data_IF_495063506941
#
_entry.id   IF_495063506941
#
_cell.length_a   1.000
_cell.length_b   1.000
_cell.length_c   1.000
_cell.angle_alpha   90.00
_cell.angle_beta   90.00
_cell.angle_gamma   90.00
#
_symmetry.space_group_name_H-M   'P 1'
#
loop_
_entity.id
_entity.type
_entity.pdbx_description
1 polymer ?
#
# COMPACT_ATOMS: atom_id res chain seq x y z
N UNK A 1 -2.19 -0.38 -23.92
CA UNK A 1 -2.04 -2.07 -23.14
C UNK A 1 -2.62 -1.62 -21.64
N UNK A 2 -3.55 -2.67 -20.98
CA UNK A 2 -3.73 -2.42 -19.79
C UNK A 2 -2.70 -3.00 -18.94
N UNK A 3 -2.69 -2.26 -17.72
CA UNK A 3 -1.96 -2.44 -16.92
C UNK A 3 -2.26 -3.29 -15.71
N UNK A 4 -1.26 -4.31 -14.89
CA UNK A 4 -1.93 -4.40 -13.88
C UNK A 4 -2.21 -4.07 -12.52
N UNK A 5 -3.29 -4.19 -11.63
CA UNK A 5 -3.29 -3.76 -10.16
C UNK A 5 -2.98 -4.88 -9.78
N UNK A 6 -1.82 -4.83 -8.52
CA UNK A 6 -0.98 -5.66 -7.43
C UNK A 6 -1.17 -5.39 -6.49
N UNK A 7 -2.13 -6.38 -6.02
CA UNK A 7 -2.28 -6.27 -4.46
C UNK A 7 -1.00 -7.27 -3.62
N UNK A 8 -0.07 -6.51 -2.68
CA UNK A 8 0.94 -7.03 -1.99
C UNK A 8 0.23 -7.07 -0.52
N UNK A 9 0.42 -8.67 -0.09
CA UNK A 9 0.26 -9.63 1.68
C UNK A 9 1.36 -8.66 1.86
N UNK A 10 1.38 -7.27 3.21
CA UNK A 10 1.99 -7.48 4.26
C UNK A 10 2.03 -7.87 5.62
N UNK A 11 3.40 -7.86 6.27
CA UNK A 11 3.36 -8.20 7.33
C UNK A 11 3.20 -9.88 7.70
N UNK A 12 3.62 -10.97 6.44
CA UNK A 12 3.48 -11.74 6.97
C UNK A 12 4.75 -12.58 7.19
N UNK A 13 4.24 -13.65 7.41
CA UNK A 13 6.11 -14.59 7.89
C UNK A 13 5.15 -16.21 7.23
N UNK A 14 6.24 -17.13 7.20
CA UNK A 14 5.54 -18.41 7.21
C UNK A 14 5.02 -19.11 7.86
N UNK A 15 4.62 -18.66 9.34
CA UNK A 15 3.45 -19.21 9.65
C UNK A 15 2.29 -19.00 9.88
N UNK A 16 1.60 -17.42 9.13
CA UNK A 16 0.58 -17.04 9.08
C UNK A 16 0.38 -16.64 7.61
N UNK A 17 1.03 -17.43 6.88
CA UNK A 17 0.60 -17.28 5.43
C UNK A 17 -0.56 -17.42 5.11
N UNK A 18 -1.60 -16.77 3.98
CA UNK A 18 -2.92 -16.43 3.93
C UNK A 18 -3.32 -17.62 3.07
N UNK A 19 -2.72 -17.62 2.38
CA UNK A 19 -3.01 -19.01 0.72
C UNK A 19 -1.23 -19.50 0.10
N UNK A 20 -1.05 -20.46 0.22
CA UNK A 20 -0.22 -21.47 -0.49
C UNK A 20 0.36 -20.39 -2.17
N UNK A 21 -0.04 -19.75 -2.54
CA UNK A 21 -0.47 -18.47 -3.86
C UNK A 21 -0.58 -17.55 -3.11
N UNK A 22 0.03 -16.28 -3.69
CA UNK A 22 -0.66 -14.81 -3.31
C UNK A 22 -0.08 -13.93 -4.57
N UNK A 23 -0.47 -13.17 -5.12
CA UNK A 23 -0.33 -12.20 -6.02
C UNK A 23 1.19 -11.58 -6.09
N UNK A 24 0.52 -10.96 -4.49
CA UNK A 24 2.47 -9.72 -4.25
C UNK A 24 2.78 -10.13 -2.87
N UNK A 25 3.52 -10.62 -2.41
CA UNK A 25 4.57 -10.38 -1.23
C UNK A 25 5.32 -9.64 -0.89
N UNK A 26 5.22 -8.46 0.15
CA UNK A 26 5.95 -7.27 0.72
C UNK A 26 6.21 -7.85 2.00
N UNK A 27 8.03 -7.43 1.29
CA UNK A 27 8.48 -7.68 2.65
C UNK A 27 9.09 -6.49 3.07
N UNK A 28 9.62 -6.01 4.24
CA UNK A 28 10.66 -5.19 5.21
C UNK A 28 12.11 -5.40 5.51
N UNK A 29 12.65 -4.19 5.74
CA UNK A 29 13.90 -4.34 5.66
C UNK A 29 14.40 -5.07 7.36
N UNK A 30 13.77 -4.53 8.42
CA UNK A 30 13.93 -4.73 9.56
C UNK A 30 13.82 -5.73 9.94
N UNK A 31 12.70 -6.30 9.36
CA UNK A 31 11.80 -7.83 9.40
C UNK A 31 12.71 -9.03 9.00
N UNK A 32 12.86 -8.49 7.63
CA UNK A 32 13.65 -9.49 6.51
C UNK A 32 15.09 -8.95 6.25
N UNK A 33 15.64 -8.22 6.37
CA UNK A 33 17.37 -7.81 5.77
C UNK A 33 17.96 -7.81 6.80
N UNK A 34 17.45 -7.84 8.23
CA UNK A 34 18.28 -7.15 9.47
C UNK A 34 19.40 -7.99 9.37
N UNK A 35 20.13 -9.46 9.04
CA UNK A 35 20.95 -10.55 9.31
C UNK A 35 20.45 -11.55 9.01
N UNK A 36 21.37 -12.22 8.31
CA UNK A 36 21.65 -13.56 7.82
C UNK A 36 20.39 -14.79 7.96
N UNK A 37 20.14 -14.87 9.02
CA UNK A 37 18.94 -15.80 9.63
C UNK A 37 17.85 -15.13 8.99
N UNK A 38 17.17 -13.76 9.59
CA UNK A 38 15.74 -12.81 8.85
C UNK A 38 15.87 -13.27 7.10
N UNK A 39 17.29 -13.15 6.10
CA UNK A 39 17.11 -13.14 5.19
C UNK A 39 17.03 -14.39 4.48
N UNK A 40 17.82 -15.63 5.44
CA UNK A 40 17.03 -17.04 5.16
C UNK A 40 15.53 -17.49 5.14
N UNK A 41 15.07 -16.95 6.29
CA UNK A 41 13.60 -17.01 6.28
C UNK A 41 12.69 -16.32 5.56
N UNK A 42 13.09 -15.15 4.99
CA UNK A 42 12.34 -14.38 4.01
C UNK A 42 12.66 -15.31 2.81
N UNK A 43 13.52 -15.81 2.20
CA UNK A 43 14.11 -16.44 0.93
C UNK A 43 13.34 -17.63 0.97
N UNK A 44 12.74 -18.37 2.67
CA UNK A 44 11.66 -19.62 2.31
C UNK A 44 10.42 -19.07 2.24
N UNK A 45 9.94 -17.97 2.91
CA UNK A 45 8.63 -17.40 2.46
C UNK A 45 8.57 -16.99 1.18
N UNK A 46 9.45 -16.54 0.37
CA UNK A 46 9.35 -16.18 -0.78
C UNK A 46 8.95 -17.50 -1.52
N UNK A 47 9.80 -18.41 -1.24
CA UNK A 47 9.26 -19.81 -2.05
C UNK A 47 8.40 -20.49 -1.70
N UNK A 48 7.74 -20.40 -0.52
CA UNK A 48 6.79 -21.13 0.17
C UNK A 48 5.38 -20.23 -0.03
N UNK A 49 5.19 -18.80 -0.67
CA UNK A 49 4.16 -18.51 -0.82
C UNK A 49 3.81 -17.82 -1.74
N UNK A 50 4.67 -18.73 -2.98
CA UNK A 50 4.67 -18.82 -4.83
C UNK A 50 4.05 -17.49 -5.15
N UNK A 51 4.66 -16.41 -4.73
CA UNK A 51 4.47 -14.77 -4.94
C UNK A 51 4.89 -14.84 -6.44
N UNK A 52 4.05 -13.81 -7.11
CA UNK A 52 4.46 -13.61 -8.32
C UNK A 52 5.39 -12.74 -8.65
N UNK A 53 5.07 -11.61 -7.60
CA UNK A 53 6.08 -10.39 -7.56
C UNK A 53 6.57 -10.20 -6.36
N UNK A 54 7.57 -9.67 -5.55
CA UNK A 54 8.12 -9.44 -4.55
C UNK A 54 8.25 -7.90 -4.58
N UNK A 55 7.97 -7.37 -3.70
CA UNK A 55 8.41 -5.83 -3.13
C UNK A 55 9.28 -6.08 -1.52
N UNK A 56 9.91 -5.07 -1.63
CA UNK A 56 10.92 -4.94 -0.27
C UNK A 56 10.29 -3.10 0.28
N UNK A 57 9.80 -3.32 0.79
CA UNK A 57 9.69 -1.86 1.57
C UNK A 57 11.05 -1.64 2.93
N UNK A 58 11.45 -0.43 2.53
CA UNK A 58 12.54 0.29 3.33
C UNK A 58 12.39 -0.08 4.78
N UNK A 59 11.23 0.21 5.69
CA UNK A 59 10.88 0.13 7.21
C UNK A 59 11.05 2.25 7.45
N UNK A 60 10.63 2.32 6.40
CA UNK A 60 10.73 3.64 6.98
C UNK A 60 9.44 4.03 8.05
N UNK A 61 8.22 3.21 8.07
CA UNK A 61 7.57 3.42 9.43
C UNK A 61 7.95 2.68 10.65
N UNK A 62 9.40 2.32 10.90
CA UNK A 62 9.70 1.65 12.33
C UNK A 62 10.71 3.49 12.44
N UNK A 63 11.41 4.23 11.45
CA UNK A 63 11.82 5.38 12.09
C UNK A 63 10.49 6.41 12.57
N UNK A 64 9.69 6.17 11.99
CA UNK A 64 8.22 6.64 11.98
C UNK A 64 7.44 6.56 13.80
N UNK A 65 7.42 5.48 14.07
CA UNK A 65 7.17 4.44 15.13
C UNK A 65 8.14 5.05 16.39
N UNK A 66 9.30 4.90 16.03
CA UNK A 66 10.36 5.85 16.75
C UNK A 66 10.45 6.89 17.39
N UNK A 67 10.68 7.86 16.17
CA UNK A 67 10.15 9.36 16.33
C UNK A 67 8.74 9.73 17.44
N UNK A 68 7.74 9.07 17.31
CA UNK A 68 6.88 8.91 18.35
C UNK A 68 6.65 8.53 19.43
N UNK A 69 7.58 7.59 19.60
CA UNK A 69 7.91 7.13 21.15
C UNK A 69 9.08 7.79 21.69
N UNK A 70 10.02 8.81 21.62
CA UNK A 70 10.85 9.73 21.28
C UNK A 70 12.31 8.67 21.41
N UNK A 71 11.92 7.46 20.94
CA UNK A 71 13.30 6.36 20.61
C UNK A 71 14.16 7.37 19.71
N UNK A 72 15.36 7.18 20.10
CA UNK A 72 16.98 7.78 19.48
C UNK A 72 17.01 6.66 18.22
N UNK A 73 17.05 7.62 17.26
CA UNK A 73 17.45 7.01 15.82
C UNK A 73 18.77 7.68 15.18
N UNK A 74 19.52 6.91 14.83
CA UNK A 74 20.86 6.17 14.53
C UNK A 74 20.81 6.64 13.50
N UNK A 75 21.58 6.93 11.92
CA UNK A 75 21.81 6.93 10.67
C UNK A 75 23.14 6.31 10.43
N UNK A 76 24.14 5.48 11.04
CA UNK A 76 25.66 4.73 11.17
C UNK A 76 25.16 3.94 9.71
N UNK A 77 25.64 3.52 9.02
CA UNK A 77 25.64 2.47 7.92
C UNK A 77 26.50 1.28 8.13
N UNK A 78 27.92 1.87 9.01
CA UNK A 78 28.20 0.93 9.53
C UNK A 78 28.12 0.02 10.34
N UNK A 79 26.97 0.48 11.49
CA UNK A 79 26.22 -0.42 12.12
C UNK A 79 25.14 -1.69 11.83
N UNK A 80 24.69 -2.33 12.56
CA UNK A 80 23.78 -3.39 12.04
C UNK A 80 22.63 -2.53 12.33
N UNK A 81 21.93 -3.02 11.39
CA UNK A 81 20.25 -2.45 11.76
C UNK A 81 19.61 -2.63 12.95
N UNK A 82 18.49 -1.63 13.85
CA UNK A 82 18.30 -1.63 14.89
C UNK A 82 16.83 -1.37 14.90
N UNK A 83 16.12 -2.22 15.62
CA UNK A 83 14.74 -1.82 15.86
C UNK A 83 14.87 -2.34 17.31
N UNK A 84 13.59 -1.37 18.39
CA UNK A 84 13.33 -1.23 19.35
C UNK A 84 13.99 0.41 20.05
N UNK A 85 14.40 -0.43 20.99
CA UNK A 85 14.99 0.76 22.28
C UNK A 85 15.96 2.00 21.44
N UNK A 86 16.63 1.60 20.57
CA UNK A 86 17.85 2.37 19.62
C UNK A 86 17.39 2.39 18.30
N UNK A 87 16.71 2.86 17.26
CA UNK A 87 16.26 2.44 15.88
C UNK A 87 17.65 3.26 14.96
N UNK A 88 17.94 2.10 14.24
CA UNK A 88 19.61 2.35 12.94
C UNK A 88 18.91 1.47 11.61
N UNK A 89 18.78 2.78 10.74
CA UNK A 89 17.95 2.20 9.59
C UNK A 89 19.16 3.20 8.14
N UNK A 90 19.34 3.51 7.41
CA UNK A 90 20.23 4.17 6.48
C UNK A 90 19.61 3.53 4.68
N UNK A 91 19.92 4.02 3.83
CA UNK A 91 19.63 3.61 2.90
C UNK A 91 20.90 2.24 2.10
N UNK A 92 21.95 2.24 2.73
CA UNK A 92 22.96 0.95 2.56
C UNK A 92 22.37 0.15 2.95
N UNK A 93 21.95 0.21 4.48
CA UNK A 93 21.10 -1.29 4.80
C UNK A 93 19.61 -1.88 4.30
N UNK A 94 19.02 -0.88 3.32
CA UNK A 94 18.32 -1.17 2.24
C UNK A 94 18.92 -1.67 1.12
N UNK A 95 19.64 -1.14 0.13
CA UNK A 95 20.35 -2.32 -0.76
C UNK A 95 21.11 -2.75 -0.57
N UNK A 96 21.96 -3.21 0.73
CA UNK A 96 22.56 -4.52 1.04
C UNK A 96 21.07 -5.86 1.27
N UNK A 97 19.90 -4.68 1.95
CA UNK A 97 19.37 -6.19 1.94
C UNK A 97 18.41 -6.44 0.53
N UNK A 98 18.41 -5.95 -0.55
CA UNK A 98 17.48 -5.23 -2.01
C UNK A 98 19.13 -6.59 -2.70
N UNK A 99 20.52 -6.40 -2.45
CA UNK A 99 21.43 -7.58 -3.05
C UNK A 99 21.03 -9.05 -2.82
N UNK A 100 21.20 -8.80 -0.92
CA UNK A 100 20.49 -10.33 -0.57
C UNK A 100 19.56 -11.10 -0.79
N UNK A 101 18.27 -10.22 -0.87
CA UNK A 101 17.26 -11.05 -1.11
C UNK A 101 16.58 -10.93 -2.66
N UNK A 102 17.18 -10.22 -3.28
CA UNK A 102 16.49 -9.83 -5.02
C UNK A 102 15.13 -9.90 -5.18
N UNK A 103 14.27 -9.04 -4.64
CA UNK A 103 13.14 -8.37 -5.11
C UNK A 103 12.80 -8.23 -6.54
N UNK A 104 11.44 -7.62 -6.94
CA UNK A 104 11.68 -7.35 -8.44
C UNK A 104 11.94 -5.73 -7.94
N UNK A 105 10.66 -5.25 -6.51
CA UNK A 105 10.65 -3.98 -6.38
C UNK A 105 11.32 -3.58 -5.45
N UNK A 106 12.41 -2.55 -5.44
CA UNK A 106 12.75 -1.91 -3.79
C UNK A 106 12.00 -0.52 -3.49
N UNK A 107 11.68 0.00 -2.30
CA UNK A 107 11.39 0.88 -2.56
C UNK A 107 12.15 2.37 -1.57
N UNK A 108 12.62 2.55 -2.08
CA UNK A 108 14.05 4.01 -0.66
C UNK A 108 13.40 3.89 0.33
N UNK A 109 14.45 4.04 1.42
CA UNK A 109 14.36 4.84 2.89
C UNK A 109 13.38 6.38 2.59
N UNK A 110 13.28 6.40 3.56
CA UNK A 110 11.97 7.97 3.69
C UNK A 110 12.15 8.04 5.22
N UNK A 111 11.55 9.23 5.90
CA UNK A 111 11.43 9.59 7.14
C UNK A 111 9.57 10.18 6.55
N UNK A 112 9.09 8.91 7.26
CA UNK A 112 7.29 9.48 6.51
C UNK A 112 6.44 11.06 7.42
N UNK A 113 5.89 11.58 6.90
CA UNK A 113 4.90 12.17 7.55
C UNK A 113 3.92 12.10 8.01
N UNK A 114 4.01 12.66 9.42
CA UNK A 114 2.62 11.87 9.95
C UNK A 114 0.73 12.56 9.48
N UNK A 115 -0.17 12.30 10.24
CA UNK A 115 -1.09 12.47 9.43
C UNK A 115 -1.27 13.81 10.64
N UNK A 116 -1.49 14.96 10.26
CA UNK A 116 -2.01 16.43 10.41
C UNK A 116 -2.86 17.18 9.94
N UNK A 117 -4.04 17.50 10.60
CA UNK A 117 -5.02 18.65 9.76
C UNK A 117 -4.43 19.78 9.92
N UNK A 118 -4.43 20.64 10.19
CA UNK A 118 -3.62 22.09 10.69
C UNK A 118 -2.30 22.43 9.66
N UNK A 119 -3.13 23.01 9.17
CA UNK A 119 -1.71 23.79 7.35
C UNK A 119 -0.33 24.08 7.75
N UNK A 120 -0.37 24.65 8.82
CA UNK A 120 0.90 25.21 9.01
C UNK A 120 2.00 24.57 9.75
N UNK A 121 0.82 23.12 10.56
CA UNK A 121 1.37 22.23 11.23
C UNK A 121 2.37 21.21 10.25
N UNK A 122 1.06 21.17 9.28
CA UNK A 122 1.48 20.60 7.88
C UNK A 122 3.04 20.62 7.44
N UNK A 123 3.59 22.33 6.68
CA UNK A 123 4.18 23.31 6.82
C UNK A 123 5.73 22.60 7.50
N UNK A 124 5.55 22.80 8.41
CA UNK A 124 6.61 22.66 9.22
C UNK A 124 6.77 21.13 9.37
N UNK A 125 6.27 20.03 9.27
CA UNK A 125 6.48 18.43 9.17
C UNK A 125 7.00 18.39 7.98
N UNK A 126 6.22 18.74 7.14
CA UNK A 126 7.52 18.24 5.63
C UNK A 126 8.26 19.20 5.60
N UNK A 127 8.98 20.32 5.93
CA UNK A 127 10.10 21.30 5.72
C UNK A 127 11.37 20.05 6.94
N UNK A 128 10.44 19.99 7.82
CA UNK A 128 11.47 19.36 8.74
C UNK A 128 12.39 17.92 8.39
N UNK A 129 11.14 17.18 7.65
CA UNK A 129 11.63 15.77 7.36
C UNK A 129 12.37 16.22 5.81
N UNK A 130 11.83 17.18 5.07
CA UNK A 130 12.34 17.02 3.24
C UNK A 130 13.78 16.93 3.05
N UNK A 131 14.63 17.54 4.16
CA UNK A 131 16.39 17.17 4.21
C UNK A 131 16.94 15.82 4.21
N UNK A 132 15.90 14.84 4.60
CA UNK A 132 16.53 13.65 5.00
C UNK A 132 15.97 12.74 3.87
N UNK A 133 14.70 13.20 3.27
CA UNK A 133 13.84 12.21 2.43
C UNK A 133 14.69 12.70 0.95
N UNK A 134 15.28 14.06 1.02
CA UNK A 134 15.80 14.47 -0.49
C UNK A 134 17.46 13.50 -0.65
N UNK A 135 17.73 13.96 0.82
CA UNK A 135 19.46 12.76 0.76
C UNK A 135 19.15 11.53 1.16
N UNK A 136 18.26 10.70 1.68
CA UNK A 136 17.96 9.36 1.25
C UNK A 136 17.37 8.61 -0.18
N UNK A 137 16.68 9.74 -0.97
CA UNK A 137 16.65 9.34 -2.21
C UNK A 137 17.71 9.46 -3.45
N UNK A 138 18.75 10.34 -3.08
CA UNK A 138 19.78 10.92 -4.03
C UNK A 138 20.75 9.38 -3.80
N UNK A 139 20.87 9.17 -2.18
CA UNK A 139 21.86 7.98 -1.77
C UNK A 139 21.14 6.82 -1.88
N UNK A 140 19.85 6.17 -2.07
CA UNK A 140 19.49 5.10 -2.20
C UNK A 140 19.38 4.75 -4.02
N UNK A 141 19.19 5.85 -4.46
CA UNK A 141 19.24 5.95 -5.95
C UNK A 141 20.95 5.25 -5.99
N UNK A 142 21.91 6.39 -6.16
CA UNK A 142 23.59 5.67 -6.17
C UNK A 142 23.98 4.76 -5.97
N UNK A 143 23.32 4.13 -4.41
CA UNK A 143 23.73 2.27 -4.20
C UNK A 143 22.87 1.09 -5.02
N UNK A 144 21.58 1.86 -5.32
CA UNK A 144 21.18 0.75 -6.26
C UNK A 144 21.61 1.01 -7.49
N UNK A 145 21.98 1.63 -8.26
CA UNK A 145 22.80 2.06 -9.54
C UNK A 145 23.85 1.26 -9.57
N UNK A 146 24.71 1.25 -8.46
CA UNK A 146 25.70 0.66 -8.37
C UNK A 146 26.04 -1.07 -7.61
N UNK A 147 25.02 -1.15 -7.50
CA UNK A 147 25.15 -2.41 -6.46
C UNK A 147 24.03 -3.72 -6.83
N UNK A 148 22.59 -3.38 -7.36
CA UNK A 148 21.44 -4.03 -8.12
C UNK A 148 20.64 -2.90 -8.90
N UNK A 149 21.31 -2.69 -10.10
CA UNK A 149 20.90 -2.16 -11.54
C UNK A 149 19.72 -2.40 -11.89
N UNK A 150 19.25 -4.23 -11.39
CA UNK A 150 17.94 -5.07 -11.89
C UNK A 150 16.78 -4.60 -11.33
N UNK A 151 17.24 -4.35 -10.24
CA UNK A 151 15.93 -4.16 -9.24
C UNK A 151 15.11 -3.08 -9.28
N UNK A 152 13.87 -2.89 -9.57
CA UNK A 152 12.54 -1.80 -10.06
C UNK A 152 12.96 -0.64 -8.63
N UNK A 153 13.88 0.51 -8.93
CA UNK A 153 13.31 1.09 -7.73
C UNK A 153 12.10 1.77 -7.25
N UNK A 154 11.09 2.31 -6.29
CA UNK A 154 10.42 3.27 -6.07
C UNK A 154 10.38 4.28 -4.88
N UNK A 155 10.52 5.38 -5.52
CA UNK A 155 10.71 6.49 -5.03
C UNK A 155 9.72 7.01 -3.55
N UNK A 156 10.34 7.08 -2.05
CA UNK A 156 8.99 7.44 -1.83
C UNK A 156 8.79 8.45 -1.41
N UNK A 157 7.71 9.02 -1.77
CA UNK A 157 6.69 10.51 -1.77
C UNK A 157 5.98 10.87 -0.53
N UNK A 158 6.67 11.49 0.31
CA UNK A 158 6.40 12.23 1.65
C UNK A 158 5.63 13.10 1.53
N UNK A 159 4.37 13.86 0.90
CA UNK A 159 4.24 15.32 0.58
C UNK A 159 2.77 15.30 1.56
N UNK A 160 2.26 16.52 1.75
CA UNK A 160 0.90 16.30 1.58
C UNK A 160 0.01 17.10 0.24
N UNK A 161 0.40 17.83 -0.58
CA UNK A 161 0.31 18.64 -1.62
C UNK A 161 1.10 18.45 -2.59
N UNK A 162 0.79 18.95 -4.00
CA UNK A 162 1.34 19.21 -5.32
C UNK A 162 2.58 20.23 -5.34
N UNK A 163 2.45 20.95 -4.41
CA UNK A 163 3.24 22.32 -4.17
C UNK A 163 4.91 21.30 -3.16
N UNK A 164 4.69 20.32 -2.08
CA UNK A 164 5.35 19.39 -1.68
C UNK A 164 6.12 18.92 -2.53
N UNK A 165 5.18 17.85 -3.40
CA UNK A 165 6.00 17.30 -4.35
C UNK A 165 7.06 17.98 -5.25
N UNK A 166 6.37 19.08 -5.78
CA UNK A 166 7.16 19.77 -6.90
C UNK A 166 8.48 20.24 -6.19
N UNK A 167 8.59 20.62 -4.94
CA UNK A 167 9.90 20.98 -4.26
C UNK A 167 10.67 19.79 -3.66
N UNK A 168 10.23 18.71 -3.13
CA UNK A 168 10.66 17.42 -3.45
C UNK A 168 11.30 16.78 -4.83
N UNK A 169 10.82 16.86 -6.06
CA UNK A 169 11.19 15.89 -7.13
C UNK A 169 12.50 17.13 -7.62
N UNK A 170 12.22 18.98 -7.66
CA UNK A 170 13.44 19.88 -7.90
C UNK A 170 14.56 19.59 -7.31
N UNK A 171 14.22 18.71 -5.78
CA UNK A 171 15.57 18.48 -4.85
C UNK A 171 16.14 17.49 -5.30
N UNK A 172 15.83 16.56 -6.43
CA UNK A 172 16.66 15.07 -6.62
C UNK A 172 17.07 15.23 -7.90
N UNK A 173 17.64 16.27 -8.38
CA UNK A 173 17.67 16.00 -9.98
C UNK A 173 18.61 14.76 -10.54
N UNK A 174 18.12 14.62 -11.66
CA UNK A 174 18.96 13.32 -11.78
C UNK A 174 19.09 12.04 -11.13
N UNK A 175 18.26 11.71 -10.68
CA UNK A 175 17.60 10.83 -9.66
C UNK A 175 17.01 9.55 -10.49
N UNK A 176 17.71 8.33 -11.06
CA UNK A 176 16.90 7.62 -11.73
C UNK A 176 15.51 6.56 -10.68
N UNK A 177 14.86 6.43 -11.10
CA UNK A 177 13.68 5.18 -11.07
C UNK A 177 12.45 4.96 -11.91
N UNK A 178 11.98 4.11 -11.13
CA UNK A 178 10.86 2.96 -12.03
C UNK A 178 9.65 3.67 -11.92
N UNK A 179 9.71 4.54 -10.54
CA UNK A 179 7.87 4.61 -9.99
C UNK A 179 7.78 5.68 -8.37
N UNK A 180 6.70 5.69 -8.13
CA UNK A 180 6.54 6.41 -7.10
C UNK A 180 5.89 5.10 -6.07
N UNK A 181 6.28 5.43 -4.66
CA UNK A 181 5.36 4.97 -3.59
C UNK A 181 5.13 5.90 -2.62
N UNK A 182 3.59 6.24 -2.68
CA UNK A 182 2.78 7.13 -1.68
C UNK A 182 2.07 6.64 -0.74
N UNK A 183 1.92 7.50 0.71
CA UNK A 183 0.95 7.18 1.36
C UNK A 183 -0.13 7.57 1.12
N UNK A 184 -1.30 7.16 1.09
CA UNK A 184 -2.60 7.85 0.90
C UNK A 184 -3.60 8.02 1.88
N UNK A 185 -2.92 7.45 3.38
CA UNK A 185 -3.66 7.95 4.33
C UNK A 185 -4.30 9.21 5.09
N UNK A 186 -3.92 10.29 4.36
CA UNK A 186 -3.99 11.57 4.67
C UNK A 186 -5.37 11.97 3.33
N UNK A 187 -5.21 11.37 2.42
CA UNK A 187 -6.05 11.85 0.94
C UNK A 187 -7.36 11.05 0.97
N UNK A 188 -8.23 12.20 0.25
CA UNK A 188 -9.50 11.92 -0.13
C UNK A 188 -9.45 10.98 -1.74
N UNK A 189 -10.68 10.21 -2.15
CA UNK A 189 -10.33 10.01 -3.59
C UNK A 189 -9.87 10.73 -4.61
N UNK A 190 -10.18 12.18 -4.38
CA UNK A 190 -10.15 13.45 -5.48
C UNK A 190 -8.40 13.46 -5.01
N UNK A 191 -7.76 13.73 -3.90
CA UNK A 191 -6.39 13.90 -3.99
C UNK A 191 -5.59 13.25 -4.29
N UNK A 192 -5.71 11.71 -4.09
CA UNK A 192 -5.31 10.25 -4.56
C UNK A 192 -5.19 10.74 -6.54
N UNK A 193 -6.36 10.83 -6.90
CA UNK A 193 -6.39 10.96 -8.60
C UNK A 193 -5.85 12.06 -9.13
N UNK A 194 -5.45 13.41 -8.05
CA UNK A 194 -4.89 14.44 -8.38
C UNK A 194 -3.38 14.18 -8.58
N UNK A 195 -2.87 13.55 -7.49
CA UNK A 195 -1.43 13.05 -7.25
C UNK A 195 -1.48 12.10 -8.54
N UNK A 196 -1.93 10.91 -8.83
CA UNK A 196 -2.18 10.15 -10.16
C UNK A 196 -1.85 11.02 -11.43
N UNK A 197 -2.48 11.75 -11.52
CA UNK A 197 -2.67 12.61 -12.62
C UNK A 197 -1.72 13.27 -12.99
N UNK A 198 -0.44 14.05 -11.82
CA UNK A 198 0.82 14.83 -11.58
C UNK A 198 1.45 13.67 -11.69
N UNK A 199 1.68 12.85 -11.41
CA UNK A 199 2.56 11.49 -11.23
C UNK A 199 2.95 11.14 -12.97
N UNK A 200 1.50 11.00 -13.82
CA UNK A 200 1.38 10.85 -15.25
C UNK A 200 1.78 12.05 -15.59
N UNK A 201 1.88 13.22 -15.79
CA UNK A 201 2.59 14.63 -16.08
C UNK A 201 3.51 14.28 -16.42
N UNK A 202 4.38 14.00 -15.14
CA UNK A 202 5.80 13.96 -15.25
C UNK A 202 6.82 12.80 -15.92
N UNK A 203 5.51 12.09 -16.26
CA UNK A 203 6.03 10.58 -17.47
C UNK A 203 6.86 9.17 -15.93
N UNK A 204 5.97 9.71 -15.14
CA UNK A 204 5.71 8.32 -14.07
C UNK A 204 4.54 7.41 -14.46
N UNK A 205 5.16 6.01 -14.89
CA UNK A 205 3.88 5.22 -15.08
C UNK A 205 3.62 3.82 -14.42
N UNK A 206 4.69 3.70 -13.07
CA UNK A 206 4.54 2.40 -11.67
C UNK A 206 4.18 3.64 -10.67
N UNK A 207 3.12 3.05 -9.94
CA UNK A 207 2.72 3.55 -8.58
C UNK A 207 2.19 2.92 -7.64
N UNK A 208 2.68 3.20 -6.60
CA UNK A 208 2.38 2.29 -5.35
C UNK A 208 1.57 2.70 -4.23
N UNK A 209 0.53 2.37 -4.21
CA UNK A 209 -0.14 2.63 -2.93
C UNK A 209 -0.22 2.22 -1.78
N UNK A 210 0.55 3.06 -0.58
CA UNK A 210 0.87 2.64 0.95
C UNK A 210 -0.62 2.13 1.55
N UNK A 211 -0.20 1.16 2.39
CA UNK A 211 -0.86 0.96 3.50
C UNK A 211 -2.62 1.03 3.37
N UNK A 212 -3.50 0.06 2.96
CA UNK A 212 -4.61 0.53 2.25
C UNK A 212 -5.29 -0.83 1.94
N UNK A 213 -6.60 -1.33 2.20
CA UNK A 213 -7.18 -1.71 1.27
C UNK A 213 -8.78 -1.45 1.26
N UNK A 214 -9.32 0.10 1.17
CA UNK A 214 -10.50 0.87 1.02
C UNK A 214 -10.55 0.50 -0.26
N UNK A 215 -12.27 0.28 -0.62
CA UNK A 215 -12.44 -0.25 -1.45
C UNK A 215 -12.59 1.03 -2.93
N UNK A 216 -12.46 2.20 -2.09
CA UNK A 216 -12.51 3.44 -3.45
C UNK A 216 -11.37 3.32 -3.71
N UNK A 217 -9.93 3.47 -2.54
CA UNK A 217 -8.05 3.33 -3.46
C UNK A 217 -8.24 1.96 -4.27
N UNK A 218 -8.59 1.00 -4.13
CA UNK A 218 -8.73 -0.18 -5.43
C UNK A 218 -9.14 0.05 -6.12
N UNK A 219 -10.67 0.85 -6.07
CA UNK A 219 -11.12 1.02 -7.30
C UNK A 219 -10.22 2.29 -8.57
N UNK A 220 -9.90 3.45 -7.58
CA UNK A 220 -8.94 4.18 -8.13
C UNK A 220 -7.70 3.20 -8.78
N UNK A 221 -7.04 2.52 -8.12
CA UNK A 221 -5.71 1.70 -8.58
C UNK A 221 -6.08 0.63 -9.85
N UNK A 222 -7.57 0.19 -9.77
CA UNK A 222 -8.23 -0.92 -11.04
C UNK A 222 -8.37 0.64 -11.78
N UNK A 223 -8.84 1.81 -11.84
CA UNK A 223 -8.99 2.36 -13.37
C UNK A 223 -8.20 3.13 -13.81
N UNK A 224 -7.12 3.41 -12.87
CA UNK A 224 -5.66 4.09 -13.18
C UNK A 224 -4.86 3.05 -13.67
N UNK A 225 -4.75 1.85 -13.40
CA UNK A 225 -4.16 0.75 -14.12
C UNK A 225 -4.56 0.19 -15.52
N UNK A 226 -5.83 0.81 -15.65
CA UNK A 226 -6.35 0.30 -16.70
C UNK A 226 -6.33 1.39 -18.09
N UNK A 227 -6.10 2.84 -17.46
CA UNK A 227 -6.05 3.78 -18.21
C UNK A 227 -5.03 4.83 -18.74
N UNK A 228 -4.31 4.62 -17.23
CA UNK A 228 -3.17 5.63 -17.36
C UNK A 228 -2.07 5.39 -17.04
N UNK A 229 -1.72 4.20 -16.24
CA UNK A 229 -0.17 3.66 -15.79
C UNK A 229 0.05 2.36 -16.25
N UNK A 230 0.91 1.81 -16.74
CA UNK A 230 1.46 0.52 -16.97
C UNK A 230 1.54 -0.40 -15.56
N UNK A 231 1.26 -0.01 -14.30
CA UNK A 231 1.43 -0.66 -13.15
C UNK A 231 1.41 0.34 -12.17
N UNK A 232 0.18 -0.86 -11.19
CA UNK A 232 -0.79 -0.19 -10.12
C UNK A 232 -0.23 -1.03 -8.77
N UNK A 233 0.13 -0.61 -7.94
CA UNK A 233 0.22 -1.36 -6.85
C UNK A 233 -0.03 -0.86 -5.33
N UNK A 234 -0.42 -1.90 -4.46
CA UNK A 234 -0.83 -1.11 -2.99
C UNK A 234 -1.22 -2.27 -2.49
N UNK A 235 -0.29 -2.17 -1.56
CA UNK A 235 -0.10 -3.31 0.43
C UNK A 235 -1.40 -2.82 1.35
N UNK A 236 -1.69 -4.42 1.81
CA UNK A 236 -2.33 -3.86 3.00
C UNK A 236 -1.79 -5.08 3.94
N UNK A 237 -2.34 -4.82 5.64
CA UNK A 237 -1.95 -5.39 6.79
C UNK A 237 -3.19 -5.88 7.32
N UNK A 238 -4.65 -5.51 6.97
CA UNK A 238 -6.01 -5.51 7.01
C UNK A 238 -6.50 -6.95 6.81
N UNK A 239 -5.52 -7.81 5.86
CA UNK A 239 -5.78 -9.43 5.96
C UNK A 239 -5.38 -10.48 7.28
N UNK A 240 -4.22 -9.71 8.18
CA UNK A 240 -4.12 -10.43 9.36
C UNK A 240 -4.84 -11.11 10.64
N UNK A 241 -6.37 -10.25 10.01
CA UNK A 241 -7.24 -10.81 11.34
C UNK A 241 -7.08 -10.79 12.45
N UNK A 242 -6.06 -9.71 12.63
CA UNK A 242 -6.16 -10.01 14.19
C UNK A 242 -6.95 -8.83 14.68
N UNK A 243 -7.04 -9.71 16.19
CA UNK A 243 -8.26 -9.96 17.33
C UNK A 243 -9.86 -10.19 16.54
N UNK A 244 -10.03 -10.50 15.86
CA UNK A 244 -11.05 -11.49 15.47
C UNK A 244 -11.75 -10.36 14.29
N UNK A 245 -10.87 -10.19 13.40
CA UNK A 245 -11.53 -8.70 12.01
C UNK A 245 -12.02 -9.57 11.34
N UNK A 246 -13.22 -9.34 11.02
CA UNK A 246 -13.76 -9.88 9.72
C UNK A 246 -13.71 -8.60 8.29
N UNK A 247 -13.07 -8.80 6.96
CA UNK A 247 -13.77 -7.86 6.19
C UNK A 247 -15.12 -8.24 5.37
N UNK A 248 -16.00 -7.32 5.64
CA UNK A 248 -17.56 -7.57 4.73
C UNK A 248 -17.07 -7.95 3.25
N UNK A 249 -17.35 -9.21 2.58
CA UNK A 249 -16.70 -9.02 1.23
C UNK A 249 -17.64 -8.15 -0.03
N UNK A 250 -18.46 -7.17 0.51
CA UNK A 250 -19.18 -6.22 -0.06
C UNK A 250 -18.61 -5.16 -0.15
N UNK A 251 -18.36 -4.58 1.03
CA UNK A 251 -17.82 -3.49 0.32
C UNK A 251 -16.12 -3.28 1.70
N UNK A 252 -15.65 -4.21 1.65
CA UNK A 252 -14.30 -4.48 2.89
C UNK A 252 -14.31 -3.39 3.71
N UNK A 253 -15.01 -3.44 4.34
CA UNK A 253 -15.34 -3.01 5.93
C UNK A 253 -15.16 -3.56 6.94
N UNK A 254 -14.35 -3.06 7.93
CA UNK A 254 -14.28 -4.36 9.09
C UNK A 254 -14.87 -4.10 9.72
N UNK A 255 -15.24 -5.53 10.80
CA UNK A 255 -15.99 -5.82 11.80
C UNK A 255 -15.59 -7.08 12.24
N UNK A 256 -15.96 -6.85 13.53
CA UNK A 256 -15.00 -7.65 15.19
C UNK A 256 -16.22 -8.64 15.32
N UNK A 257 -15.71 -9.93 14.64
CA UNK A 257 -16.52 -11.01 15.09
C UNK A 257 -15.95 -11.22 16.59
N UNK A 258 -16.89 -10.25 17.84
CA UNK A 258 -16.14 -10.95 19.40
C UNK A 258 -17.62 -11.39 19.70
N UNK A 259 -17.21 -12.21 21.13
CA UNK A 259 -18.14 -12.93 22.18
C UNK A 259 -19.38 -12.29 22.56
N UNK A 260 -19.71 -11.56 22.16
CA UNK A 260 -20.51 -10.06 22.70
C UNK A 260 -21.69 -9.82 21.13
N UNK A 261 -21.11 -10.05 20.26
CA UNK A 261 -21.99 -9.80 18.71
C UNK A 261 -22.81 -10.89 19.02
N UNK A 262 -24.09 -10.10 19.12
CA UNK A 262 -25.43 -11.14 18.66
C UNK A 262 -26.13 -11.36 17.47
N UNK A 263 -25.31 -12.46 17.00
CA UNK A 263 -25.96 -12.73 15.39
C UNK A 263 -26.93 -13.28 15.32
N UNK A 264 -28.26 -13.65 14.79
CA UNK A 264 -28.72 -14.71 14.33
C UNK A 264 -28.53 -15.91 13.67
N UNK A 265 -28.33 -17.33 14.76
CA UNK A 265 -28.01 -18.02 14.03
C UNK A 265 -27.83 -19.25 13.22
N UNK A 266 -29.35 -18.65 12.59
CA UNK A 266 -29.36 -19.40 11.12
C UNK A 266 -29.02 -18.51 9.80
N UNK A 267 -28.82 -17.64 10.30
CA UNK A 267 -28.46 -16.45 9.07
C UNK A 267 -26.96 -17.35 8.49
N UNK A 268 -26.63 -17.80 7.29
CA UNK A 268 -25.65 -17.84 6.53
C UNK A 268 -24.77 -17.03 6.17
N UNK A 269 -23.67 -17.02 6.10
CA UNK A 269 -22.41 -15.89 6.01
C UNK A 269 -22.58 -15.78 4.53
N UNK A 270 -22.80 -14.24 4.02
CA UNK A 270 -22.76 -13.99 3.09
C UNK A 270 -21.61 -14.16 2.05
N UNK A 271 -20.97 -14.59 2.08
CA UNK A 271 -19.63 -14.82 1.59
C UNK A 271 -19.29 -16.41 0.62
N UNK A 272 -18.44 -16.14 -0.67
CA UNK A 272 -18.00 -17.13 -1.83
C UNK A 272 -16.79 -17.95 -1.55
N UNK A 273 -16.33 -17.34 -0.27
CA UNK A 273 -14.97 -17.73 -0.37
C UNK A 273 -14.70 -19.58 0.53
N UNK A 274 -13.42 -20.02 -0.32
CA UNK A 274 -13.87 -21.33 -0.02
C UNK A 274 -13.58 -21.77 1.84
N UNK A 275 -13.62 -20.33 2.63
CA UNK A 275 -13.36 -20.76 3.99
C UNK A 275 -14.58 -20.42 5.00
N UNK A 276 -15.64 -19.27 3.97
CA UNK A 276 -16.94 -19.03 4.98
C UNK A 276 -18.53 -20.08 4.35
N UNK A 277 -18.15 -20.49 2.98
CA UNK A 277 -18.94 -21.27 2.14
C UNK A 277 -19.67 -22.20 2.91
N UNK A 278 -21.11 -22.30 3.17
CA UNK A 278 -21.97 -23.10 3.76
C UNK A 278 -21.74 -22.94 5.43
N UNK A 279 -21.42 -21.81 5.93
CA UNK A 279 -21.26 -21.52 7.22
C UNK A 279 -21.75 -20.15 7.72
N UNK A 280 -22.00 -20.03 9.16
CA UNK A 280 -22.84 -19.44 9.92
C UNK A 280 -21.83 -18.34 10.67
N UNK A 281 -22.25 -17.22 10.81
CA UNK A 281 -20.98 -16.33 11.89
C UNK A 281 -20.92 -16.88 13.35
N UNK A 282 -21.91 -17.74 13.96
CA UNK A 282 -21.94 -18.20 14.80
C UNK A 282 -21.04 -19.72 15.24
N UNK A 283 -20.99 -20.39 13.94
CA UNK A 283 -19.77 -21.37 13.67
C UNK A 283 -18.74 -21.28 13.53
N UNK A 284 -18.27 -19.90 12.87
CA UNK A 284 -16.99 -19.34 12.82
C UNK A 284 -16.70 -18.40 14.16
N UNK A 285 -17.76 -17.85 15.29
CA UNK A 285 -17.56 -16.98 16.25
C UNK A 285 -16.89 -18.09 17.17
N UNK A 286 -17.67 -19.55 17.16
CA UNK A 286 -17.19 -20.14 18.43
C UNK A 286 -16.11 -21.35 17.97
N UNK A 287 -15.09 -21.20 16.74
CA UNK A 287 -14.11 -21.91 16.90
C UNK A 287 -12.64 -21.58 17.91
N UNK A 288 -12.24 -22.39 18.13
CA UNK A 288 -11.07 -22.35 18.68
C UNK A 288 -9.99 -21.42 18.42
N UNK A 289 -9.61 -20.06 19.16
CA UNK A 289 -8.86 -19.02 18.59
C UNK A 289 -8.26 -18.69 17.62
N UNK A 290 -7.18 -19.99 17.74
CA UNK A 290 -6.06 -20.09 16.35
C UNK A 290 -6.71 -20.85 15.06
N UNK A 291 -7.76 -21.36 15.11
CA UNK A 291 -8.63 -21.95 13.84
C UNK A 291 -9.31 -20.68 13.20
N UNK A 292 -10.00 -19.65 14.16
CA UNK A 292 -11.04 -19.00 13.86
C UNK A 292 -9.88 -17.59 13.52
N UNK A 293 -8.61 -17.49 14.16
CA UNK A 293 -7.47 -16.68 13.13
C UNK A 293 -7.04 -17.03 12.04
N UNK A 294 -6.66 -18.38 11.70
CA UNK A 294 -6.46 -18.79 10.59
C UNK A 294 -7.69 -19.08 9.49
N UNK A 295 -8.37 -19.00 9.84
CA UNK A 295 -10.07 -18.91 8.67
C UNK A 295 -9.92 -17.21 8.47
N UNK A 296 -10.24 -16.93 9.38
CA UNK A 296 -10.45 -15.15 8.77
C UNK A 296 -9.18 -14.34 7.96
N UNK A 297 -8.02 -14.61 8.61
CA UNK A 297 -6.75 -14.52 7.36
C UNK A 297 -6.73 -14.94 6.20
N UNK A 298 -7.68 -16.25 5.84
CA UNK A 298 -7.69 -17.05 4.68
C UNK A 298 -8.76 -16.05 3.70
N UNK A 299 -10.12 -15.80 4.78
CA UNK A 299 -11.35 -15.06 3.98
C UNK A 299 -10.57 -13.77 4.02
N UNK A 300 -10.10 -12.76 4.67
CA UNK A 300 -9.78 -11.25 4.76
C UNK A 300 -9.24 -10.97 3.33
N UNK A 301 -7.86 -11.95 3.06
CA UNK A 301 -6.90 -11.99 2.34
C UNK A 301 -8.14 -12.76 0.65
N UNK A 302 -8.82 -13.36 0.45
CA UNK A 302 -9.62 -13.79 -0.34
C UNK A 302 -10.21 -12.96 -0.92
N UNK A 303 -11.26 -11.93 -0.04
CA UNK A 303 -12.12 -11.31 -0.15
C UNK A 303 -11.33 -9.56 -1.00
N UNK A 304 -9.92 -9.35 -0.19
CA UNK A 304 -9.36 -8.13 -1.30
C UNK A 304 -8.88 -8.77 -2.51
N UNK A 305 -8.22 -9.93 -2.53
CA UNK A 305 -8.14 -10.26 -4.29
C UNK A 305 -9.02 -10.61 -4.80
N UNK A 306 -10.39 -11.05 -4.60
CA UNK A 306 -11.87 -10.60 -4.71
C UNK A 306 -12.05 -9.24 -5.44
N UNK A 307 -12.45 -7.93 -5.25
CA UNK A 307 -12.52 -6.70 -4.86
C UNK A 307 -11.29 -6.41 -6.04
N UNK A 308 -10.16 -6.88 -6.02
CA UNK A 308 -9.28 -6.52 -7.25
C UNK A 308 -9.69 -6.88 -8.57
N UNK A 309 -9.91 -8.23 -8.70
CA UNK A 309 -10.03 -8.77 -10.08
C UNK A 309 -11.42 -7.92 -10.05
N UNK A 310 -12.72 -8.24 -9.22
CA UNK A 310 -13.96 -7.54 -9.84
C UNK A 310 -14.14 -6.18 -10.09
N UNK A 311 -13.06 -5.18 -9.56
CA UNK A 311 -12.80 -4.00 -9.68
C UNK A 311 -12.11 -3.50 -11.27
N UNK A 312 -10.81 -4.17 -11.08
CA UNK A 312 -10.40 -4.56 -12.98
C UNK A 312 -11.42 -4.99 -13.98
N UNK A 313 -11.75 -6.28 -13.44
CA UNK A 313 -12.66 -6.55 -14.69
C UNK A 313 -14.16 -5.40 -15.05
N UNK A 314 -14.54 -4.07 -14.24
CA UNK A 314 -15.27 -3.68 -14.45
C UNK A 314 -14.57 -2.00 -15.18
N UNK A 315 -13.58 -1.98 -14.50
CA UNK A 315 -12.73 -0.51 -14.90
C UNK A 315 -12.43 0.01 -16.29
N UNK A 316 -12.50 -1.55 -17.10
CA UNK A 316 -12.86 -0.60 -18.62
C UNK A 316 -13.69 -0.26 -19.56
N UNK A 317 -14.34 0.62 -18.79
CA UNK A 317 -15.31 1.81 -18.71
C UNK A 317 -16.07 2.16 -17.57
N UNK A 318 -15.77 3.83 -17.34
CA UNK A 318 -16.51 4.23 -15.59
C UNK A 318 -17.66 4.05 -15.60
N UNK A 319 -19.10 3.64 -16.54
CA UNK A 319 -20.13 3.14 -15.89
C UNK A 319 -20.19 2.14 -15.46
N UNK A 320 -19.39 1.00 -16.00
CA UNK A 320 -19.20 -0.34 -15.55
C UNK A 320 -18.69 -0.48 -14.08
N UNK A 321 -17.64 0.65 -14.00
CA UNK A 321 -16.99 0.56 -12.36
C UNK A 321 -17.95 1.33 -11.51
N UNK A 322 -19.09 2.19 -12.33
CA UNK A 322 -20.09 2.92 -11.59
C UNK A 322 -20.81 1.96 -10.63
N UNK A 323 -21.36 0.78 -11.54
CA UNK A 323 -22.29 0.01 -11.41
C UNK A 323 -22.05 -1.13 -10.58
N UNK A 324 -20.80 -1.58 -10.19
CA UNK A 324 -20.10 -2.40 -9.60
C UNK A 324 -19.76 -1.54 -8.05
N UNK A 325 -20.18 -0.02 -8.01
CA UNK A 325 -19.38 0.14 -7.05
C UNK A 325 -20.91 0.97 -6.49
N UNK A 326 -21.83 0.92 -7.10
CA UNK A 326 -23.12 1.25 -6.04
C UNK A 326 -23.75 -0.21 -6.01
N UNK A 327 -23.31 -1.32 -6.17
CA UNK A 327 -23.35 -2.48 -5.68
C UNK A 327 -22.92 -2.78 -4.45
N UNK A 328 -21.39 -2.67 -4.24
CA UNK A 328 -20.75 -3.05 -3.55
C UNK A 328 -20.23 -1.68 -2.23
N UNK A 329 -20.59 -0.70 -2.71
CA UNK A 329 -20.26 0.43 -1.75
C UNK A 329 -21.70 0.93 -0.73
N UNK A 330 -21.49 0.68 0.69
CA UNK A 330 -22.29 1.15 1.26
C UNK A 330 -22.97 2.74 1.29
N UNK A 331 -21.64 3.43 0.83
CA UNK A 331 -22.16 4.85 0.87
C UNK A 331 -22.66 4.92 -0.77
N UNK A 332 -23.59 5.19 -1.54
CA UNK A 332 -23.47 5.43 -2.61
C UNK A 332 -22.97 6.80 -3.00
N UNK A 333 -23.31 7.58 -2.17
CA UNK A 333 -22.40 9.08 -2.52
C UNK A 333 -20.56 8.95 -2.88
N UNK A 334 -20.45 8.48 -1.89
CA UNK A 334 -18.64 7.96 -2.08
C UNK A 334 -18.29 7.59 -3.12
N UNK A 335 -19.22 6.83 -3.32
CA UNK A 335 -19.27 5.99 -4.96
C UNK A 335 -19.66 6.48 -6.00
N UNK A 336 -20.49 8.21 -6.04
CA UNK A 336 -20.83 8.73 -7.14
C UNK A 336 -19.75 10.26 -7.27
N UNK A 337 -19.07 10.44 -5.83
CA UNK A 337 -17.96 11.65 -5.66
C UNK A 337 -16.39 10.99 -6.38
N UNK A 338 -16.57 9.44 -6.22
CA UNK A 338 -15.75 8.84 -7.15
C UNK A 338 -15.73 8.43 -8.26
N UNK A 339 -16.26 8.39 -8.85
CA UNK A 339 -16.81 8.43 -10.39
C UNK A 339 -16.86 9.49 -10.76
N UNK A 340 -17.59 10.44 -10.10
CA UNK A 340 -17.45 12.06 -10.84
C UNK A 340 -15.51 12.13 -10.74
N UNK A 341 -15.45 12.42 -9.69
CA UNK A 341 -13.43 12.31 -9.68
C UNK A 341 -12.73 11.97 -11.15
N UNK A 342 -13.16 10.64 -11.35
CA UNK A 342 -12.59 9.99 -12.09
C UNK A 342 -12.68 10.12 -13.92
N UNK A 343 -14.06 10.96 -13.81
CA UNK A 343 -14.34 11.63 -14.95
C UNK A 343 -14.12 13.22 -15.07
N UNK A 344 -13.55 13.70 -14.36
CA UNK A 344 -13.04 14.71 -14.72
C UNK A 344 -11.60 14.89 -15.15
N UNK A 345 -10.62 13.43 -13.99
CA UNK A 345 -9.31 13.36 -14.27
C UNK A 345 -9.24 12.72 -16.08
N UNK A 346 -10.33 11.38 -16.49
CA UNK A 346 -10.61 11.28 -17.71
C UNK A 346 -10.83 12.15 -19.05
N UNK A 347 -11.78 13.47 -18.61
CA UNK A 347 -12.38 14.22 -19.52
C UNK A 347 -10.70 14.99 -19.80
N UNK A 348 -9.79 15.68 -18.67
CA UNK A 348 -9.17 16.72 -19.19
C UNK A 348 -7.75 16.01 -18.89
N UNK A 349 -7.47 14.54 -19.67
CA UNK A 349 -5.93 13.81 -19.20
C UNK A 349 -5.22 14.46 -20.46
N UNK A 350 -5.52 15.28 -20.56
CA UNK A 350 -4.71 15.50 -21.95
C UNK A 350 -4.43 17.15 -22.09
N UNK A 351 -5.07 17.97 -20.97
CA UNK A 351 -4.43 18.98 -19.90
C UNK A 351 -3.57 19.21 -18.87
N UNK A 352 -2.61 20.01 -18.63
CA UNK A 352 -2.61 20.09 -17.63
C UNK A 352 -3.22 20.38 -16.39
N UNK A 353 -2.76 19.91 -15.31
CA UNK A 353 -3.41 19.40 -14.12
C UNK A 353 -3.95 20.55 -13.17
N UNK A 354 -2.78 21.55 -13.20
CA UNK A 354 -2.83 22.96 -12.65
C UNK A 354 -4.22 23.43 -13.64
N UNK A 355 -4.64 23.47 -14.32
CA UNK A 355 -5.81 23.73 -15.12
C UNK A 355 -7.21 23.25 -14.53
N UNK A 356 -7.38 22.23 -13.90
CA UNK A 356 -8.40 21.66 -13.41
C UNK A 356 -8.55 20.86 -11.86
N UNK A 357 -7.36 21.03 -11.16
CA UNK A 357 -7.47 20.35 -9.71
C UNK A 357 -8.10 20.92 -9.20
N UNK A 358 -8.61 21.86 -9.34
CA UNK A 358 -9.63 22.95 -8.44
C UNK A 358 -10.83 22.75 -8.59
N UNK A 359 -11.62 21.82 -9.79
CA UNK A 359 -12.61 21.37 -10.21
C UNK A 359 -12.92 19.69 -9.30
N UNK A 360 -11.50 19.03 -9.81
CA UNK A 360 -11.63 18.02 -8.88
C UNK A 360 -11.46 17.75 -7.37
N UNK A 361 -11.18 18.80 -6.62
CA UNK A 361 -10.96 18.66 -5.37
C UNK A 361 -12.64 19.58 -4.84
N UNK A 362 -13.07 19.91 -5.75
CA UNK A 362 -14.73 20.39 -5.45
C UNK A 362 -15.80 19.58 -5.20
N UNK A 363 -15.33 18.46 -6.31
CA UNK A 363 -16.65 17.14 -6.45
C UNK A 363 -16.42 16.25 -5.11
#
# INVERSE_FOLDING_TARGET
MMGPLVYFCAGVNTHILPSRSITGLLLNVPDNGSDEKKVRDAKSLIRLSGAKVTMLDSGGFTIFQGERQGLAIGYDPGGPIRQGEKINLTPQHIVKAAVNLQPDIMVGLDFPIDKIDDRETREIEFRRKMGFNVTWALETAELRMKHCPGIRFFLPIQCYNLEHLGLFVRSIPGVQYDGFSMPIRNLGSGEIILFLMRFREMGVRQVHLLGTSKLSAIAIGAYMATHFFDWVSFDATSWDAKYGTYLNPHDLSSEWLNFEMRLDESIPVDCECPWCKGKTFTYIKNLPQTENTALLRCHNHWVIEKAVKDLMAASGTLARLRDLLLKRCRDRREAEELCQCLAIAETFKDSPVDQWKNLLLAA
#
